data_IF_468884513905
#
_entry.id   IF_468884513905
#
_cell.length_a   1.000
_cell.length_b   1.000
_cell.length_c   1.000
_cell.angle_alpha   90.00
_cell.angle_beta   90.00
_cell.angle_gamma   90.00
#
_symmetry.space_group_name_H-M   'P 1'
#
loop_
_entity.id
_entity.type
_entity.pdbx_description
1 polymer ?
#
# COMPACT_ATOMS: atom_id res chain seq x y z
N UNK A 1 14.47 -1.77 14.91
CA UNK A 1 13.22 -1.76 13.72
C UNK A 1 14.05 -0.94 12.94
N UNK A 2 13.92 0.35 12.86
CA UNK A 2 14.45 1.04 11.91
C UNK A 2 15.45 0.65 10.75
N UNK A 3 16.21 -0.09 11.32
CA UNK A 3 16.83 -1.19 9.96
C UNK A 3 15.84 -1.62 8.91
N UNK A 4 15.29 -1.98 9.60
CA UNK A 4 13.54 -2.73 8.43
C UNK A 4 13.37 -1.95 7.66
N UNK A 5 12.69 -0.61 8.00
CA UNK A 5 12.15 0.36 6.96
C UNK A 5 13.30 0.72 6.13
N UNK A 6 14.47 1.01 6.41
CA UNK A 6 15.44 1.82 5.74
C UNK A 6 16.13 0.92 4.77
N UNK A 7 16.13 -0.33 4.71
CA UNK A 7 16.51 -1.60 3.69
C UNK A 7 15.19 -1.85 2.93
N UNK A 8 14.01 -1.71 3.46
CA UNK A 8 12.89 -1.47 2.43
C UNK A 8 12.75 -0.79 1.60
N UNK A 9 13.08 0.94 1.98
CA UNK A 9 13.56 1.92 1.18
C UNK A 9 14.29 1.50 0.36
N UNK A 10 15.94 0.88 0.36
CA UNK A 10 16.81 0.78 -0.62
C UNK A 10 16.73 0.07 -1.52
N UNK A 11 15.24 -1.11 -1.14
CA UNK A 11 15.35 -1.87 -1.81
C UNK A 11 14.60 -1.46 -3.11
N UNK A 12 13.17 -0.86 -2.53
CA UNK A 12 12.32 0.20 -3.26
C UNK A 12 12.93 0.82 -4.29
N UNK A 13 13.87 1.78 -3.86
CA UNK A 13 14.39 2.64 -4.82
C UNK A 13 15.37 2.19 -5.91
N UNK A 14 15.73 0.92 -5.83
CA UNK A 14 16.08 0.08 -7.29
C UNK A 14 15.26 -0.99 -7.89
N UNK A 15 13.86 -0.67 -7.48
CA UNK A 15 13.16 -1.33 -8.25
C UNK A 15 12.00 -1.32 -9.26
N UNK A 16 12.31 -1.14 -10.56
CA UNK A 16 12.17 -0.41 -11.83
C UNK A 16 10.48 -0.51 -11.68
N UNK A 17 9.60 -1.42 -11.17
CA UNK A 17 7.97 -1.47 -11.52
C UNK A 17 7.44 -1.45 -10.13
N UNK A 18 8.04 -0.64 -9.41
CA UNK A 18 7.43 -0.40 -7.41
C UNK A 18 5.77 -0.51 -7.51
N UNK A 19 5.56 -0.09 -8.21
CA UNK A 19 3.96 0.17 -8.59
C UNK A 19 3.18 -1.55 -8.81
N UNK A 20 3.88 -1.98 -9.42
CA UNK A 20 3.52 -3.39 -9.89
C UNK A 20 3.89 -4.47 -8.83
N UNK A 21 4.66 -4.42 -8.27
CA UNK A 21 4.77 -5.03 -7.34
C UNK A 21 4.22 -5.25 -6.22
N UNK A 22 3.56 -3.67 -5.56
CA UNK A 22 2.98 -3.22 -4.58
C UNK A 22 1.34 -3.93 -5.22
N UNK A 23 1.28 -3.83 -6.43
CA UNK A 23 -0.22 -4.66 -7.20
C UNK A 23 0.46 -6.03 -6.96
N UNK A 24 1.05 -6.69 -6.61
CA UNK A 24 1.00 -8.06 -6.74
C UNK A 24 0.92 -8.58 -5.24
N UNK A 25 1.62 -7.52 -4.18
CA UNK A 25 0.90 -7.97 -2.94
C UNK A 25 -0.21 -7.39 -2.33
N UNK A 26 -0.54 -6.79 -3.13
CA UNK A 26 -2.42 -6.15 -2.53
C UNK A 26 -2.86 -7.73 -3.14
N UNK A 27 -3.00 -8.39 -4.53
CA UNK A 27 -3.52 -9.16 -5.58
C UNK A 27 -3.61 -10.62 -4.55
N UNK A 28 -2.20 -10.79 -4.09
CA UNK A 28 -1.96 -11.83 -3.23
C UNK A 28 -2.25 -11.95 -1.90
N UNK A 29 -3.02 -10.81 -1.21
CA UNK A 29 -3.51 -10.62 -0.30
C UNK A 29 -2.70 -10.36 0.84
N UNK A 30 -1.42 -9.91 0.85
CA UNK A 30 -0.32 -9.83 1.25
C UNK A 30 -0.47 -8.48 2.25
N UNK A 31 -1.47 -8.22 2.88
CA UNK A 31 -2.09 -7.24 3.64
C UNK A 31 -0.52 -6.58 4.31
N UNK A 32 -0.13 -7.03 5.30
CA UNK A 32 1.22 -6.41 5.95
C UNK A 32 2.25 -6.51 5.19
N UNK A 33 3.11 -6.90 3.63
CA UNK A 33 4.14 -6.78 3.22
C UNK A 33 3.05 -5.11 2.21
N UNK A 34 2.25 -4.69 1.69
CA UNK A 34 1.64 -3.82 1.38
C UNK A 34 2.17 -2.59 1.72
N UNK A 35 1.79 -3.22 3.13
CA UNK A 35 1.70 -1.64 4.19
C UNK A 35 3.21 -1.27 4.57
N UNK A 36 3.80 -1.91 4.69
CA UNK A 36 5.47 -2.11 4.52
C UNK A 36 5.77 -1.58 3.46
N UNK A 37 5.98 -1.28 2.22
CA UNK A 37 6.19 -1.44 1.44
C UNK A 37 5.84 0.24 0.85
N UNK A 38 4.16 0.01 1.39
CA UNK A 38 3.77 1.57 0.99
C UNK A 38 4.25 2.44 2.09
N UNK A 39 4.34 1.85 3.25
CA UNK A 39 5.18 2.45 4.07
C UNK A 39 6.59 3.57 4.02
N UNK A 40 7.51 2.60 3.54
CA UNK A 40 9.06 2.72 3.29
C UNK A 40 9.22 3.40 1.57
N UNK A 41 8.24 3.20 1.17
CA UNK A 41 8.58 3.54 -0.45
C UNK A 41 7.70 4.49 -0.70
N UNK A 42 7.07 5.65 0.37
CA UNK A 42 6.28 6.70 -0.12
C UNK A 42 6.70 7.64 -0.99
N UNK A 43 7.93 8.12 -1.13
CA UNK A 43 9.20 9.45 -1.42
C UNK A 43 8.89 8.58 -3.08
N UNK A 44 8.73 7.37 -3.42
CA UNK A 44 8.93 7.11 -4.67
C UNK A 44 7.25 6.91 -5.33
N UNK A 45 6.96 6.37 -4.82
CA UNK A 45 5.30 6.35 -5.03
C UNK A 45 4.87 7.95 -4.84
N UNK A 46 4.89 8.59 -4.52
CA UNK A 46 4.76 9.78 -4.65
C UNK A 46 5.39 10.70 -5.90
N UNK A 47 6.44 10.53 -6.48
CA UNK A 47 7.43 10.46 -7.69
C UNK A 47 8.51 11.39 -7.45
N UNK A 48 8.52 11.39 -6.42
CA UNK A 48 10.31 11.68 -6.11
C UNK A 48 11.42 10.69 -7.10
N UNK A 49 11.94 11.05 -8.12
CA UNK A 49 12.62 12.53 -8.04
C UNK A 49 12.51 13.31 -9.32
N UNK A 50 12.81 14.78 -9.27
CA UNK A 50 13.12 15.92 -9.88
C UNK A 50 13.93 15.77 -11.41
N UNK A 51 13.18 16.15 -12.35
CA UNK A 51 13.56 16.79 -13.14
C UNK A 51 12.57 18.12 -13.90
N UNK A 52 12.89 18.85 -14.52
CA UNK A 52 12.15 19.93 -14.52
C UNK A 52 11.45 19.80 -16.42
N UNK A 53 10.05 20.72 -16.48
CA UNK A 53 9.48 20.27 -17.63
C UNK A 53 8.58 19.65 -18.03
N UNK A 54 7.21 20.28 -18.05
CA UNK A 54 6.38 20.45 -18.70
C UNK A 54 4.71 19.88 -18.30
N UNK A 55 3.97 20.96 -18.42
CA UNK A 55 2.65 21.34 -17.30
C UNK A 55 1.71 19.91 -17.62
N UNK A 56 2.31 18.43 -17.61
CA UNK A 56 1.31 17.61 -17.17
C UNK A 56 1.65 17.43 -15.79
N UNK A 57 0.56 17.32 -14.72
CA UNK A 57 0.51 16.97 -13.23
C UNK A 57 0.54 15.37 -13.25
N UNK A 58 2.00 14.98 -13.04
CA UNK A 58 2.62 13.59 -12.22
C UNK A 58 1.76 13.13 -12.06
N UNK A 59 0.94 12.25 -12.24
CA UNK A 59 -0.22 11.60 -11.61
C UNK A 59 0.68 10.58 -10.39
N UNK A 60 0.27 10.70 -9.16
CA UNK A 60 1.19 10.31 -7.79
C UNK A 60 0.47 8.88 -8.12
N UNK A 61 1.59 8.03 -7.81
CA UNK A 61 1.20 6.80 -7.56
C UNK A 61 0.10 6.23 -6.84
N UNK A 62 -0.14 6.94 -5.62
CA UNK A 62 -1.23 6.37 -4.70
C UNK A 62 -2.94 7.02 -5.68
N UNK A 63 -2.81 7.86 -6.40
CA UNK A 63 -4.17 7.85 -7.10
C UNK A 63 -4.15 6.77 -8.31
N UNK A 64 -2.84 6.33 -8.85
CA UNK A 64 -3.36 5.18 -9.27
C UNK A 64 -3.30 3.96 -8.74
N UNK A 65 -3.04 3.56 -7.80
CA UNK A 65 -3.39 2.46 -6.41
C UNK A 65 -4.39 1.97 -6.40
N UNK A 66 -5.16 3.48 -5.50
CA UNK A 66 -6.46 3.66 -5.36
C UNK A 66 -7.56 3.59 -6.65
N UNK A 67 -7.05 3.59 -7.56
CA UNK A 67 -8.02 3.09 -9.12
C UNK A 67 -8.10 2.25 -9.13
N UNK A 68 -7.04 1.40 -8.99
CA UNK A 68 -6.62 -0.44 -9.46
C UNK A 68 -7.66 -0.70 -8.25
N UNK A 69 -7.13 -0.61 -6.84
CA UNK A 69 -7.79 -1.38 -6.08
C UNK A 69 -9.25 -0.92 -6.08
N UNK A 70 -9.93 0.12 -6.16
CA UNK A 70 -10.92 0.19 -6.60
C UNK A 70 -11.88 -0.67 -7.88
N UNK A 71 -11.49 -0.36 -8.90
CA UNK A 71 -11.99 -1.36 -10.17
C UNK A 71 -11.94 -3.30 -9.23
N UNK A 72 -11.19 -3.28 -8.81
CA UNK A 72 -11.36 -4.63 -8.15
C UNK A 72 -12.11 -4.80 -7.41
N UNK A 73 -12.47 -3.77 -6.39
CA UNK A 73 -13.48 -3.66 -5.51
C UNK A 73 -14.85 -4.18 -6.37
N UNK A 74 -14.75 -3.07 -7.15
CA UNK A 74 -16.34 -3.15 -8.29
C UNK A 74 -16.01 -4.79 -8.95
N UNK A 75 -15.35 -5.25 -9.58
CA UNK A 75 -15.34 -6.91 -10.27
C UNK A 75 -15.79 -7.43 -8.90
N UNK A 76 -15.07 -8.03 -7.79
CA UNK A 76 -15.20 -8.85 -6.61
C UNK A 76 -16.68 -8.59 -6.15
N UNK A 77 -17.18 -7.57 -6.00
CA UNK A 77 -18.71 -7.31 -6.11
C UNK A 77 -20.02 -7.97 -7.00
N UNK A 78 -19.19 -7.85 -8.34
CA UNK A 78 -20.30 -8.40 -9.29
C UNK A 78 -20.13 -10.08 -9.57
N UNK A 79 -19.06 -10.58 -9.12
CA UNK A 79 -18.29 -12.29 -9.52
C UNK A 79 -19.65 -12.33 -7.96
N UNK A 80 -19.75 -13.39 -8.73
CA UNK A 80 -20.92 -14.36 -8.05
C UNK A 80 -20.01 -15.63 -6.94
N UNK A 81 -19.96 -15.94 -6.10
CA UNK A 81 -19.12 -17.74 -5.54
C UNK A 81 -19.91 -18.75 -6.14
N UNK A 82 -19.46 -19.65 -6.38
CA UNK A 82 -20.06 -21.18 -6.37
C UNK A 82 -20.10 -21.29 -4.75
N UNK A 83 -21.22 -22.31 -4.63
CA UNK A 83 -21.48 -22.85 -3.05
C UNK A 83 -20.36 -23.22 -2.45
N UNK A 84 -20.23 -23.11 -1.27
CA UNK A 84 -19.11 -23.69 -0.45
C UNK A 84 -18.21 -22.65 -0.15
N UNK A 85 -17.06 -23.43 -0.55
CA UNK A 85 -15.96 -23.32 -0.11
C UNK A 85 -15.28 -22.07 -0.90
N UNK A 86 -15.58 -21.91 -2.19
CA UNK A 86 -15.43 -20.94 -3.13
C UNK A 86 -16.22 -19.42 -2.92
N UNK A 87 -17.26 -19.46 -2.06
CA UNK A 87 -18.07 -18.26 -1.48
C UNK A 87 -17.24 -17.80 -0.25
N UNK A 88 -16.50 -18.55 0.00
CA UNK A 88 -16.10 -18.48 1.65
C UNK A 88 -14.54 -17.49 1.15
N UNK A 89 -14.00 -18.20 0.16
CA UNK A 89 -12.97 -17.30 -0.14
C UNK A 89 -13.21 -16.14 -1.56
N UNK A 90 -14.28 -16.00 -1.70
CA UNK A 90 -14.93 -14.73 -2.38
C UNK A 90 -14.79 -13.58 -1.44
N UNK A 91 -15.36 -14.05 0.08
CA UNK A 91 -16.09 -12.90 0.87
C UNK A 91 -14.35 -12.10 1.25
N UNK A 92 -13.32 -13.80 1.99
CA UNK A 92 -12.59 -13.09 2.45
C UNK A 92 -11.55 -12.08 1.45
N UNK A 93 -11.61 -12.38 0.14
CA UNK A 93 -11.23 -11.54 -0.80
C UNK A 93 -11.62 -10.07 -1.14
N UNK A 94 -13.19 -10.27 -0.71
CA UNK A 94 -13.44 -8.33 -0.79
C UNK A 94 -13.15 -8.03 0.29
N UNK A 95 -12.65 -8.71 1.76
CA UNK A 95 -12.63 -8.07 3.23
C UNK A 95 -11.08 -7.87 2.57
N UNK A 96 -9.89 -8.58 2.21
CA UNK A 96 -9.20 -8.07 1.99
C UNK A 96 -8.66 -6.60 0.55
N UNK A 97 -9.56 -7.17 -0.08
CA UNK A 97 -9.30 -5.81 -1.02
C UNK A 97 -9.85 -4.58 -0.31
N UNK A 98 -11.00 -4.47 0.74
CA UNK A 98 -11.18 -3.82 1.43
C UNK A 98 -10.06 -2.65 2.82
N UNK A 99 -9.22 -4.09 2.73
CA UNK A 99 -8.44 -3.04 3.76
C UNK A 99 -7.28 -2.71 3.13
N UNK A 100 -6.72 -3.61 1.75
CA UNK A 100 -5.97 -2.80 0.94
C UNK A 100 -6.43 -1.32 0.87
N UNK A 101 -7.66 -1.16 0.18
CA UNK A 101 -8.39 0.38 -0.32
C UNK A 101 -7.88 1.10 1.28
N UNK A 102 -8.16 1.01 2.61
CA UNK A 102 -8.01 1.84 3.55
C UNK A 102 -6.54 1.95 3.61
N UNK A 103 -5.49 0.76 3.55
CA UNK A 103 -4.37 1.32 3.56
C UNK A 103 -3.97 2.04 2.76
N UNK A 104 -4.28 1.85 1.51
CA UNK A 104 -3.77 3.34 0.34
C UNK A 104 -3.84 4.45 0.87
N UNK A 105 -5.30 4.53 1.22
CA UNK A 105 -6.03 5.62 1.87
C UNK A 105 -5.26 6.46 2.93
N UNK A 106 -4.78 5.25 3.88
CA UNK A 106 -4.27 6.17 5.05
C UNK A 106 -2.71 6.64 4.46
N UNK A 107 -2.30 5.29 4.12
CA UNK A 107 -0.70 6.16 3.86
C UNK A 107 -0.77 7.21 3.03
N UNK A 108 -1.48 7.27 1.87
CA UNK A 108 -1.62 8.16 0.98
C UNK A 108 -2.04 9.79 1.72
N UNK A 109 -2.54 9.71 2.68
CA UNK A 109 -2.97 11.15 3.85
C UNK A 109 -1.93 11.73 4.82
N UNK A 110 -1.89 10.47 5.65
CA UNK A 110 -1.10 10.53 6.74
C UNK A 110 0.40 9.53 6.73
N UNK A 111 0.89 9.34 5.73
CA UNK A 111 1.80 8.50 5.29
C UNK A 111 3.30 9.43 5.95
N UNK A 112 3.10 10.22 5.52
CA UNK A 112 4.82 11.45 5.55
C UNK A 112 4.97 11.68 6.96
N UNK A 113 3.79 12.28 8.00
CA UNK A 113 3.29 12.58 9.58
C UNK A 113 3.71 11.29 9.89
N UNK A 114 3.50 10.18 9.54
CA UNK A 114 3.96 8.92 10.36
C UNK A 114 4.91 8.52 10.08
N UNK A 115 5.55 8.50 9.07
CA UNK A 115 7.12 7.85 8.59
C UNK A 115 7.62 9.23 9.52
N UNK A 116 7.95 10.44 9.75
CA UNK A 116 8.74 11.59 10.30
C UNK A 116 8.12 11.42 12.17
N UNK A 117 7.09 10.90 12.29
CA UNK A 117 6.82 10.28 13.82
C UNK A 117 7.87 9.02 14.02
N UNK A 118 7.14 7.83 13.34
CA UNK A 118 8.76 6.82 13.50
C UNK A 118 9.71 7.32 13.71
N UNK A 119 10.24 8.28 12.85
CA UNK A 119 12.01 8.30 13.01
C UNK A 119 12.54 9.17 13.77
N UNK A 120 11.09 10.25 14.20
CA UNK A 120 11.45 10.35 15.66
C UNK A 120 11.34 9.88 16.97
N UNK A 121 10.45 9.10 17.11
CA UNK A 121 10.31 8.29 18.21
C UNK A 121 10.67 6.75 18.23
N UNK A 122 11.90 6.33 17.27
CA UNK A 122 12.25 4.68 17.05
C UNK A 122 12.52 4.28 17.90
N UNK A 123 12.57 4.65 19.14
CA UNK A 123 13.05 3.63 20.61
C UNK A 123 11.34 3.26 21.20
N UNK A 124 10.54 3.24 20.92
CA UNK A 124 9.43 2.51 21.34
C UNK A 124 8.37 1.86 20.47
N UNK A 125 8.48 2.18 19.23
CA UNK A 125 7.31 1.85 18.26
C UNK A 125 7.23 0.40 17.51
N UNK A 126 6.46 -0.23 17.84
CA UNK A 126 6.19 -1.74 16.81
C UNK A 126 5.45 -1.45 15.70
N UNK A 127 5.68 -1.43 14.66
CA UNK A 127 5.25 -1.24 12.85
C UNK A 127 4.07 -2.27 13.48
N UNK A 128 4.11 -3.56 14.32
CA UNK A 128 2.87 -4.26 14.69
C UNK A 128 1.53 -3.44 14.89
N UNK A 129 1.99 -2.28 16.24
CA UNK A 129 1.11 -1.28 17.26
C UNK A 129 -0.03 -0.56 16.14
N UNK A 130 1.02 0.15 15.04
CA UNK A 130 0.53 0.91 13.79
C UNK A 130 -0.62 0.11 13.33
N UNK A 131 -0.04 -0.96 12.74
CA UNK A 131 -1.20 -1.99 11.51
C UNK A 131 -2.07 -2.03 12.64
N UNK A 132 -2.10 -2.56 13.63
CA UNK A 132 -3.17 -2.94 14.86
C UNK A 132 -4.23 -1.98 15.33
N UNK A 133 -3.76 -0.89 15.16
CA UNK A 133 -4.72 0.33 15.57
C UNK A 133 -5.36 0.88 14.84
N UNK A 134 -4.62 0.78 13.22
CA UNK A 134 -5.65 0.78 11.95
C UNK A 134 -6.37 -0.07 11.41
N UNK A 135 -6.28 -1.08 11.73
CA UNK A 135 -7.02 -2.31 11.32
C UNK A 135 -7.83 -2.88 12.62
#
# INVERSE_FOLDING_TARGET
QKIFLDTTRLLAAKTNNLLQELWNYIEDGKIMQSAILLLAAQEQIRGGSSSKMNGSSKKNGFDILSKCVMRLSIALKWEKGSHGMAQELLEERKTLTDCAWLLVDVISHAGEDLSAYIQAHSANICIFTIVSTVV
#
